data_IF_382180018435
#
_entry.id   IF_382180018435
#
_cell.length_a   1.000
_cell.length_b   1.000
_cell.length_c   1.000
_cell.angle_alpha   90.00
_cell.angle_beta   90.00
_cell.angle_gamma   90.00
#
_symmetry.space_group_name_H-M   'P 1'
#
loop_
_entity.id
_entity.type
_entity.pdbx_description
1 polymer ?
#
# COMPACT_ATOMS: atom_id res chain seq x y z
N UNK A 1 -5.18 -44.99 -14.02
CA UNK A 1 -4.99 -43.71 -14.49
C UNK A 1 -4.51 -42.47 -13.17
N UNK A 2 -4.48 -43.27 -12.36
CA UNK A 2 -3.60 -41.51 -11.03
C UNK A 2 -2.28 -41.40 -11.52
N UNK A 3 -1.76 -42.15 -12.49
CA UNK A 3 -0.04 -41.17 -12.79
C UNK A 3 -0.24 -40.01 -14.00
N UNK A 4 -1.44 -39.81 -14.82
CA UNK A 4 -1.65 -38.91 -15.23
C UNK A 4 -2.26 -37.95 -14.97
N UNK A 5 -2.80 -37.76 -13.97
CA UNK A 5 -3.39 -36.78 -13.31
C UNK A 5 -2.51 -36.22 -12.13
N UNK A 6 -2.06 -37.01 -11.39
CA UNK A 6 -0.51 -36.26 -10.49
C UNK A 6 0.07 -35.41 -11.96
N UNK A 7 0.70 -36.32 -12.97
CA UNK A 7 1.98 -35.42 -14.24
C UNK A 7 1.17 -34.55 -14.31
N UNK A 8 -0.14 -34.33 -14.67
CA UNK A 8 -0.95 -32.62 -14.98
C UNK A 8 -0.66 -31.41 -13.60
N UNK A 9 -1.15 -32.33 -12.69
CA UNK A 9 -0.92 -31.03 -11.52
C UNK A 9 0.20 -30.90 -11.07
N UNK A 10 1.57 -31.50 -11.44
CA UNK A 10 2.77 -31.38 -11.02
C UNK A 10 3.05 -30.20 -12.00
N UNK A 11 2.83 -30.38 -13.30
CA UNK A 11 2.90 -29.60 -14.47
C UNK A 11 2.16 -28.42 -14.49
N UNK A 12 0.87 -28.32 -13.93
CA UNK A 12 0.17 -27.07 -13.78
C UNK A 12 1.20 -26.17 -12.21
N UNK A 13 1.22 -26.59 -11.39
CA UNK A 13 2.40 -26.54 -9.90
C UNK A 13 3.47 -25.67 -10.48
N UNK A 14 4.32 -26.59 -11.64
CA UNK A 14 5.28 -25.98 -11.66
C UNK A 14 5.69 -24.36 -12.52
N UNK A 15 4.66 -24.40 -13.77
CA UNK A 15 4.04 -23.36 -14.39
C UNK A 15 3.88 -22.05 -13.07
N UNK A 16 2.37 -22.16 -12.25
CA UNK A 16 2.50 -21.82 -10.86
C UNK A 16 4.00 -21.07 -10.58
N UNK A 17 4.73 -21.80 -9.76
CA UNK A 17 5.85 -21.13 -9.53
C UNK A 17 6.43 -20.65 -10.21
N UNK A 18 6.75 -20.66 -11.22
CA UNK A 18 7.05 -19.67 -12.14
C UNK A 18 6.36 -18.44 -12.45
N UNK A 19 5.32 -18.21 -12.74
CA UNK A 19 4.59 -17.21 -12.26
C UNK A 19 4.76 -16.58 -11.33
N UNK A 20 4.92 -17.20 -9.68
CA UNK A 20 5.08 -16.90 -8.92
C UNK A 20 6.17 -16.04 -8.59
N UNK A 21 7.30 -16.22 -8.86
CA UNK A 21 8.68 -15.94 -8.94
C UNK A 21 8.55 -14.79 -10.01
N UNK A 22 7.82 -14.46 -10.97
CA UNK A 22 7.65 -13.45 -11.94
C UNK A 22 6.54 -11.98 -10.93
N UNK A 23 5.82 -12.62 -10.29
CA UNK A 23 4.80 -11.62 -9.79
C UNK A 23 5.38 -11.00 -8.50
N UNK A 24 6.38 -11.61 -7.73
CA UNK A 24 7.35 -11.83 -6.58
C UNK A 24 8.03 -10.51 -7.08
N UNK A 25 9.00 -10.81 -8.30
CA UNK A 25 9.88 -9.49 -9.30
C UNK A 25 8.91 -8.07 -9.04
N UNK A 26 7.99 -8.81 -9.77
CA UNK A 26 7.24 -7.25 -9.50
C UNK A 26 6.39 -6.62 -8.37
N UNK A 27 6.56 -7.32 -7.65
CA UNK A 27 6.56 -7.34 -6.15
C UNK A 27 6.98 -6.31 -5.90
N UNK A 28 8.34 -6.78 -5.75
CA UNK A 28 9.84 -6.18 -5.30
C UNK A 28 10.26 -5.29 -5.72
N UNK A 29 9.85 -4.69 -7.21
CA UNK A 29 10.29 -3.61 -7.57
C UNK A 29 9.41 -2.55 -7.39
N UNK A 30 8.06 -2.77 -7.86
CA UNK A 30 7.04 -2.04 -6.88
C UNK A 30 7.26 -1.19 -5.74
N UNK A 31 7.73 -1.75 -4.68
CA UNK A 31 7.76 -1.61 -3.53
C UNK A 31 9.55 -0.85 -3.24
N UNK A 32 10.27 -1.33 -4.07
CA UNK A 32 11.60 -0.38 -4.10
C UNK A 32 11.23 1.29 -4.56
N UNK A 33 9.81 1.35 -5.62
CA UNK A 33 9.65 2.51 -6.30
C UNK A 33 8.92 2.88 -5.30
N UNK A 34 8.13 2.54 -4.41
CA UNK A 34 7.12 3.19 -3.10
C UNK A 34 7.98 3.97 -2.31
N UNK A 35 9.64 3.06 -1.56
CA UNK A 35 10.48 3.86 -0.93
C UNK A 35 10.69 5.55 -1.04
N UNK A 36 10.87 6.18 -2.33
CA UNK A 36 11.13 7.34 -2.61
C UNK A 36 10.38 8.03 -2.31
N UNK A 37 8.84 7.45 -2.72
CA UNK A 37 7.89 8.43 -2.66
C UNK A 37 7.34 8.72 -1.66
N UNK A 38 7.57 7.34 -0.57
CA UNK A 38 7.01 7.70 0.91
C UNK A 38 8.39 8.72 1.57
N UNK A 39 9.28 8.77 1.24
CA UNK A 39 10.55 9.94 1.04
C UNK A 39 10.11 11.35 1.07
N UNK A 40 9.44 11.79 -0.01
CA UNK A 40 8.80 12.29 -0.52
C UNK A 40 7.87 13.27 0.31
N UNK A 41 6.91 12.19 0.66
CA UNK A 41 5.94 12.81 1.35
C UNK A 41 5.94 13.10 2.88
N UNK A 42 7.46 12.49 3.27
CA UNK A 42 7.68 12.70 4.90
C UNK A 42 8.00 14.34 4.46
N UNK A 43 9.20 14.08 3.41
CA UNK A 43 9.51 16.04 3.58
C UNK A 43 8.79 17.22 3.28
N UNK A 44 7.61 16.66 2.37
CA UNK A 44 6.17 17.44 2.05
C UNK A 44 5.64 17.81 3.54
N UNK A 45 5.58 16.68 4.22
CA UNK A 45 4.56 16.71 5.59
C UNK A 45 5.63 17.95 6.37
N UNK A 46 7.10 17.28 6.62
CA UNK A 46 8.03 18.45 7.26
C UNK A 46 7.78 19.31 6.76
N UNK A 47 7.81 19.99 5.74
CA UNK A 47 7.96 21.37 5.03
C UNK A 47 6.12 22.25 5.33
N UNK A 48 5.28 21.56 4.82
CA UNK A 48 3.97 21.89 5.73
C UNK A 48 4.22 22.67 7.24
N UNK A 49 4.17 21.31 7.78
CA UNK A 49 4.94 21.90 9.41
C UNK A 49 5.38 23.07 9.62
N UNK A 50 6.84 23.29 9.05
CA UNK A 50 7.51 24.42 9.49
C UNK A 50 6.94 25.21 9.03
N UNK A 51 5.99 25.69 7.22
CA UNK A 51 5.19 26.89 6.75
C UNK A 51 4.21 26.92 8.77
N UNK A 52 3.30 26.10 8.75
CA UNK A 52 3.07 26.62 9.78
C UNK A 52 2.93 26.69 11.21
N UNK A 53 4.31 27.03 11.13
CA UNK A 53 4.93 27.06 12.64
C UNK A 53 5.89 28.60 13.03
N UNK A 54 5.81 28.94 11.27
CA UNK A 54 6.91 30.43 10.66
C UNK A 54 5.88 31.18 10.64
N UNK A 55 5.96 32.34 11.36
CA UNK A 55 4.89 33.66 10.94
C UNK A 55 5.72 34.17 10.11
N UNK A 56 5.28 34.05 8.67
CA UNK A 56 5.76 34.77 7.08
C UNK A 56 6.16 36.60 7.96
N UNK A 57 4.85 37.05 8.72
CA UNK A 57 5.12 38.73 9.30
C UNK A 57 6.38 38.95 9.59
N UNK A 58 6.99 38.19 10.00
CA UNK A 58 8.16 38.27 10.95
C UNK A 58 9.68 37.83 10.35
N UNK A 59 9.02 37.87 9.32
CA UNK A 59 10.17 37.25 8.50
C UNK A 59 10.84 38.57 6.90
N UNK A 60 12.19 38.63 7.16
CA UNK A 60 12.29 39.46 5.41
C UNK A 60 11.65 39.42 4.14
N UNK A 61 10.29 37.78 4.18
CA UNK A 61 9.39 37.27 3.25
C UNK A 61 8.36 38.27 3.61
N UNK A 62 8.17 39.09 4.57
CA UNK A 62 6.52 39.74 4.70
C UNK A 62 6.01 40.54 3.70
N UNK A 63 6.82 41.17 2.49
CA UNK A 63 6.91 41.83 1.20
C UNK A 63 5.92 41.15 0.51
N UNK A 64 5.76 40.18 0.91
CA UNK A 64 5.08 39.02 -0.56
C UNK A 64 3.38 38.24 0.32
N UNK A 65 2.54 38.88 0.33
CA UNK A 65 1.18 38.96 1.42
C UNK A 65 0.65 37.78 1.11
N UNK A 66 0.53 37.09 -0.48
CA UNK A 66 -0.27 36.23 -0.54
C UNK A 66 0.92 34.50 -0.62
N UNK A 67 2.27 34.89 0.00
CA UNK A 67 3.38 34.15 -0.06
C UNK A 67 2.47 32.51 0.76
N UNK A 68 2.33 32.92 2.16
CA UNK A 68 1.83 31.91 2.84
C UNK A 68 0.76 30.94 1.95
N UNK A 69 -0.28 31.33 1.27
CA UNK A 69 -1.27 30.87 0.58
C UNK A 69 -1.03 29.95 -0.69
N UNK A 70 -0.14 30.87 -1.00
CA UNK A 70 0.87 30.30 -2.52
C UNK A 70 1.58 28.92 -2.16
N UNK A 71 2.07 29.09 -1.31
CA UNK A 71 2.96 27.82 -1.11
C UNK A 71 2.51 26.04 -0.07
N UNK A 72 1.24 27.27 0.58
CA UNK A 72 0.29 25.88 1.02
C UNK A 72 0.02 25.50 -0.22
N UNK A 73 -0.87 25.81 -1.30
CA UNK A 73 -1.70 25.54 -2.75
C UNK A 73 -0.28 24.50 -3.14
N UNK A 74 1.43 24.86 -3.48
CA UNK A 74 2.30 24.10 -4.11
C UNK A 74 2.36 22.84 -3.09
N UNK A 75 2.40 22.90 -2.13
CA UNK A 75 2.89 21.71 -1.26
C UNK A 75 1.60 20.97 -0.96
N UNK A 76 0.29 21.25 -1.14
CA UNK A 76 -1.25 20.46 -1.82
C UNK A 76 -0.89 19.79 -3.30
N UNK A 77 -0.41 20.65 -3.82
CA UNK A 77 -0.24 20.22 -4.98
C UNK A 77 0.49 19.31 -4.94
N UNK A 78 1.84 19.10 -4.85
CA UNK A 78 3.08 18.51 -4.74
C UNK A 78 3.01 17.26 -4.30
N UNK A 79 1.84 17.32 -2.88
CA UNK A 79 1.62 15.69 -2.12
C UNK A 79 0.24 15.29 -2.65
N UNK A 80 -0.39 15.94 -3.66
CA UNK A 80 -1.37 15.30 -4.11
C UNK A 80 -1.15 14.24 -5.68
N UNK A 81 0.05 14.93 -5.83
CA UNK A 81 0.90 14.24 -7.22
C UNK A 81 1.80 13.08 -6.67
N UNK A 82 2.17 13.10 -5.41
CA UNK A 82 2.74 12.20 -4.81
C UNK A 82 2.01 10.69 -4.60
N UNK A 83 1.00 11.32 -3.70
CA UNK A 83 -0.40 10.28 -3.50
C UNK A 83 -0.50 9.65 -4.31
N UNK A 84 -1.12 10.28 -5.79
CA UNK A 84 -1.66 9.85 -7.08
C UNK A 84 -0.85 8.27 -7.99
N UNK A 85 0.72 8.92 -7.60
CA UNK A 85 1.88 7.83 -7.64
C UNK A 85 1.82 6.87 -6.90
N UNK A 86 2.09 7.10 -5.59
CA UNK A 86 1.24 6.18 -4.85
C UNK A 86 0.25 5.05 -5.05
N UNK A 87 -0.54 5.91 -4.97
CA UNK A 87 -1.83 4.91 -5.43
C UNK A 87 -1.99 3.84 -6.85
N UNK A 88 -0.95 4.65 -8.03
CA UNK A 88 -0.46 3.64 -9.19
C UNK A 88 0.54 2.71 -8.85
N UNK A 89 1.14 2.43 -7.49
CA UNK A 89 1.95 1.90 -7.33
C UNK A 89 0.87 0.58 -6.53
N UNK A 90 0.21 1.28 -5.40
CA UNK A 90 -0.90 0.10 -4.86
C UNK A 90 -1.49 -0.43 -6.01
N UNK A 91 -1.79 -0.04 -6.20
CA UNK A 91 -3.10 -0.90 -7.76
C UNK A 91 -2.25 -2.11 -8.16
N UNK A 92 -1.25 -1.56 -8.50
CA UNK A 92 -0.02 -2.90 -9.24
C UNK A 92 0.17 -4.05 -8.36
N UNK A 93 0.11 -3.36 -6.91
CA UNK A 93 0.63 -4.53 -5.66
C UNK A 93 -0.30 -5.41 -6.12
N UNK A 94 -1.74 -5.18 -5.62
CA UNK A 94 -2.64 -5.63 -6.02
C UNK A 94 -3.14 -6.27 -6.88
N UNK A 95 -2.75 -5.79 -8.13
CA UNK A 95 -2.98 -6.73 -8.83
C UNK A 95 -1.93 -8.06 -9.32
N UNK A 96 -0.90 -7.68 -8.40
CA UNK A 96 0.23 -8.68 -8.35
C UNK A 96 0.02 -9.69 -7.40
N UNK A 97 -0.74 -9.29 -6.11
CA UNK A 97 -1.54 -10.05 -5.25
C UNK A 97 -2.85 -11.16 -5.50
N UNK A 98 -3.65 -10.34 -6.77
CA UNK A 98 -5.13 -11.39 -6.83
C UNK A 98 -4.69 -11.81 -8.59
N UNK A 99 -3.73 -11.45 -9.31
CA UNK A 99 -2.73 -12.96 -9.72
C UNK A 99 -2.72 -13.99 -9.20
N UNK A 100 -2.03 -13.93 -8.29
CA UNK A 100 -1.49 -14.93 -7.54
C UNK A 100 -2.62 -15.93 -6.77
N UNK A 101 -3.75 -15.06 -6.38
CA UNK A 101 -4.59 -15.84 -5.12
C UNK A 101 -5.35 -16.31 -6.41
N UNK A 102 -5.63 -16.31 -7.92
CA UNK A 102 -6.42 -16.48 -8.73
C UNK A 102 -6.24 -18.00 -9.49
N UNK A 103 -4.83 -17.69 -9.36
CA UNK A 103 -4.00 -18.85 -9.77
C UNK A 103 -3.78 -20.11 -9.01
N UNK A 104 -3.30 -19.59 -7.38
CA UNK A 104 -3.78 -21.01 -6.47
C UNK A 104 -5.43 -21.53 -6.35
N UNK A 105 -6.23 -20.48 -6.73
CA UNK A 105 -7.83 -21.11 -6.64
C UNK A 105 -7.78 -22.08 -7.78
N UNK A 106 -7.52 -21.67 -9.01
CA UNK A 106 -7.24 -22.73 -10.29
C UNK A 106 -6.36 -23.64 -10.17
N UNK A 107 -5.43 -24.07 -9.31
CA UNK A 107 -5.27 -25.02 -8.88
C UNK A 107 -5.42 -26.07 -8.08
N UNK A 108 -6.04 -25.50 -6.78
CA UNK A 108 -6.97 -25.86 -6.28
C UNK A 108 -8.17 -26.68 -6.78
N UNK A 109 -8.50 -25.39 -7.68
CA UNK A 109 -9.80 -26.23 -8.49
C UNK A 109 -9.24 -27.72 -9.34
N UNK A 110 -8.13 -27.83 -10.07
CA UNK A 110 -7.57 -28.44 -10.65
C UNK A 110 -7.51 -30.08 -9.97
N UNK A 111 -7.26 -29.58 -8.82
CA UNK A 111 -6.99 -30.28 -7.92
C UNK A 111 -8.45 -31.22 -7.43
N UNK A 112 -9.21 -30.48 -6.90
CA UNK A 112 -10.60 -31.09 -6.72
C UNK A 112 -11.20 -31.51 -7.88
N UNK A 113 -11.05 -31.06 -9.56
CA UNK A 113 -11.52 -32.16 -10.33
C UNK A 113 -11.16 -33.13 -10.16
N UNK A 114 -9.97 -33.49 -10.14
CA UNK A 114 -8.66 -34.75 -9.89
C UNK A 114 -9.10 -35.74 -8.71
N UNK A 115 -9.56 -35.12 -7.83
CA UNK A 115 -9.85 -35.88 -6.50
C UNK A 115 -10.15 -37.21 -6.45
N UNK A 116 -11.02 -37.47 -7.10
CA UNK A 116 -11.56 -39.01 -7.65
C UNK A 116 -10.29 -40.25 -8.33
N UNK A 117 -9.69 -39.45 -8.82
CA UNK A 117 -8.51 -40.25 -9.79
C UNK A 117 -6.92 -39.70 -8.77
N UNK A 118 -7.27 -39.33 -7.83
CA UNK A 118 -5.76 -38.73 -7.20
C UNK A 118 -5.72 -40.00 -5.80
N UNK A 119 -5.07 -40.88 -5.72
CA UNK A 119 -4.76 -41.66 -4.59
C UNK A 119 -3.77 -40.75 -3.74
N UNK A 120 -4.26 -41.37 -2.36
CA UNK A 120 -3.48 -40.05 -1.29
C UNK A 120 -2.04 -40.06 -1.04
N UNK A 121 -1.82 -41.75 -1.47
CA UNK A 121 -0.02 -42.02 -1.42
C UNK A 121 0.24 -41.29 -2.64
N UNK A 122 -0.30 -41.29 -4.05
CA UNK A 122 0.77 -40.64 -5.42
C UNK A 122 0.69 -39.14 -5.11
N UNK A 123 0.22 -38.49 -4.04
CA UNK A 123 -0.17 -36.92 -4.03
C UNK A 123 0.33 -36.51 -2.80
N UNK A 124 1.09 -37.29 -1.62
CA UNK A 124 2.48 -37.69 -0.97
C UNK A 124 3.50 -38.05 -0.98
N UNK A 125 3.42 -38.90 -2.37
CA UNK A 125 4.75 -39.51 -2.98
C UNK A 125 5.70 -37.89 -3.08
N UNK A 126 7.23 -38.36 -2.49
CA UNK A 126 7.95 -37.26 -2.51
C UNK A 126 8.98 -38.35 -3.69
N UNK A 127 10.53 -37.78 -4.54
CA UNK A 127 11.49 -37.75 -5.47
C UNK A 127 12.64 -37.22 -4.76
N UNK A 128 13.27 -37.72 -4.60
CA UNK A 128 14.93 -37.29 -4.49
C UNK A 128 15.09 -35.88 -5.57
N UNK A 129 14.44 -35.60 -6.43
CA UNK A 129 14.33 -34.39 -7.40
C UNK A 129 13.34 -33.51 -7.55
N UNK A 130 12.14 -34.09 -6.49
CA UNK A 130 10.84 -33.74 -6.88
C UNK A 130 10.44 -33.82 -5.35
N UNK A 131 9.66 -32.19 -5.00
CA UNK A 131 8.69 -32.25 -4.20
C UNK A 131 7.36 -33.00 -4.33
N UNK A 132 6.39 -33.18 -3.24
CA UNK A 132 4.93 -34.20 -3.52
C UNK A 132 4.55 -32.71 -4.02
N UNK A 133 3.07 -33.31 -4.63
CA UNK A 133 2.11 -32.53 -4.66
C UNK A 133 1.65 -31.75 -3.60
N UNK A 134 1.53 -32.22 -2.24
CA UNK A 134 1.06 -32.32 -1.29
C UNK A 134 2.02 -30.87 -0.83
N UNK A 135 3.32 -30.73 -0.69
CA UNK A 135 4.16 -29.89 -0.57
C UNK A 135 4.02 -28.79 -0.99
N UNK A 136 3.86 -28.97 -2.78
CA UNK A 136 4.30 -27.70 -3.32
C UNK A 136 2.44 -26.97 -3.20
N UNK A 137 1.38 -27.86 -2.86
CA UNK A 137 0.05 -27.27 -2.97
C UNK A 137 0.23 -26.33 -1.27
N UNK A 138 0.92 -26.76 -0.04
CA UNK A 138 1.39 -26.17 0.87
C UNK A 138 2.00 -24.90 0.58
N UNK A 139 3.10 -25.09 0.00
CA UNK A 139 3.97 -23.71 -0.06
C UNK A 139 2.94 -22.30 -0.99
N UNK A 140 2.65 -22.79 -1.98
CA UNK A 140 2.27 -21.99 -2.65
C UNK A 140 0.94 -21.42 -2.05
N UNK A 141 0.18 -22.00 -1.27
CA UNK A 141 -1.19 -21.54 -0.34
C UNK A 141 -0.35 -20.20 0.32
N UNK A 142 0.88 -21.32 1.30
CA UNK A 142 1.89 -20.05 2.17
C UNK A 142 2.11 -19.01 1.30
N UNK A 143 2.42 -18.84 0.36
CA UNK A 143 2.98 -17.76 -0.49
C UNK A 143 1.46 -16.94 -0.74
N UNK A 144 0.75 -17.25 -0.77
CA UNK A 144 -0.57 -16.53 -1.37
C UNK A 144 -1.01 -15.81 0.20
N UNK A 145 -1.06 -16.59 1.16
CA UNK A 145 -1.35 -15.93 2.52
C UNK A 145 -0.06 -14.75 2.95
N UNK A 146 1.09 -14.50 2.26
CA UNK A 146 2.17 -14.01 2.83
C UNK A 146 1.46 -12.50 1.78
N UNK A 147 1.48 -12.55 0.31
CA UNK A 147 0.94 -11.17 -0.63
C UNK A 147 -0.30 -10.72 0.21
N UNK A 148 -1.47 -11.51 0.48
CA UNK A 148 -2.67 -11.33 0.81
C UNK A 148 -2.81 -10.61 2.45
N UNK A 149 -1.71 -10.94 3.62
CA UNK A 149 -1.11 -9.80 4.21
C UNK A 149 -0.89 -8.73 4.51
N UNK A 150 0.55 -8.55 3.47
CA UNK A 150 1.15 -7.87 3.49
C UNK A 150 0.58 -6.64 2.93
N UNK A 151 -0.29 -6.84 1.43
CA UNK A 151 -1.16 -5.65 1.11
C UNK A 151 -1.88 -4.70 2.06
N UNK A 152 -2.49 -5.21 3.26
CA UNK A 152 -3.65 -4.38 3.88
C UNK A 152 -2.92 -3.37 4.43
N UNK A 153 -1.65 -4.14 5.14
CA UNK A 153 -0.95 -3.23 5.75
C UNK A 153 0.02 -2.02 5.01
N UNK A 154 0.30 -2.47 3.72
CA UNK A 154 0.67 -1.00 2.60
C UNK A 154 -0.15 -0.09 2.54
N UNK A 155 -1.58 -0.66 2.26
CA UNK A 155 -2.98 0.09 2.12
C UNK A 155 -3.10 1.13 2.68
N UNK A 156 -3.47 0.64 4.77
CA UNK A 156 -3.52 1.05 5.78
C UNK A 156 -2.52 2.32 6.04
N UNK A 157 -1.33 2.15 5.85
CA UNK A 157 -0.59 3.59 5.53
C UNK A 157 -0.51 4.46 4.93
N UNK A 158 -1.21 4.41 3.37
CA UNK A 158 -1.53 5.29 3.06
C UNK A 158 -2.87 5.71 3.23
N UNK A 159 -3.89 5.29 3.49
CA UNK A 159 -4.41 5.99 3.98
C UNK A 159 -4.56 6.63 5.06
N UNK A 160 -3.59 6.09 6.10
CA UNK A 160 -3.53 7.46 7.36
C UNK A 160 -2.78 8.75 6.97
N UNK A 161 -2.07 8.37 5.65
CA UNK A 161 -1.62 9.59 5.05
C UNK A 161 -2.77 10.54 4.55
N UNK A 162 -3.46 9.81 3.90
CA UNK A 162 -4.31 10.78 3.07
C UNK A 162 -4.96 11.64 4.00
N UNK A 163 -5.54 10.83 4.94
CA UNK A 163 -6.32 11.38 6.22
C UNK A 163 -5.32 12.26 7.28
N UNK A 164 -4.21 11.97 7.42
CA UNK A 164 -3.76 13.13 8.28
C UNK A 164 -3.68 13.66 7.11
N UNK A 165 -3.19 14.36 5.78
CA UNK A 165 -3.03 15.61 5.10
C UNK A 165 -4.18 16.20 4.71
N UNK A 166 -5.47 15.91 4.57
CA UNK A 166 -6.44 16.27 4.62
C UNK A 166 -7.40 17.13 5.44
N UNK A 167 -7.36 16.47 6.94
CA UNK A 167 -7.49 16.85 7.91
C UNK A 167 -6.58 17.38 8.99
N UNK A 168 -5.46 17.48 8.67
CA UNK A 168 -4.56 18.45 9.72
C UNK A 168 -4.65 20.19 9.10
N UNK A 169 -4.66 20.27 8.18
CA UNK A 169 -4.99 21.78 7.78
C UNK A 169 -6.44 22.64 8.39
N UNK A 170 -7.39 21.50 8.52
CA UNK A 170 -8.56 22.02 9.48
C UNK A 170 -8.24 22.47 11.15
N UNK A 171 -7.53 21.36 11.42
CA UNK A 171 -7.02 22.11 12.33
C UNK A 171 -5.68 23.24 13.22
N UNK A 172 -4.95 23.34 11.80
CA UNK A 172 -4.11 24.60 11.89
C UNK A 172 -5.21 25.97 11.50
N UNK A 173 -6.40 25.95 10.90
CA UNK A 173 -7.49 27.00 10.69
C UNK A 173 -8.18 27.40 11.53
N UNK A 174 -8.07 27.24 13.09
CA UNK A 174 -9.06 27.23 14.09
C UNK A 174 -7.98 27.90 14.94
N UNK A 175 -7.85 29.28 14.53
CA UNK A 175 -7.50 30.15 15.59
C UNK A 175 -8.52 30.96 16.28
N UNK A 176 -9.21 29.98 17.24
CA UNK A 176 -9.97 31.36 17.81
C UNK A 176 -9.62 32.59 18.69
N UNK A 177 -10.25 33.71 17.77
CA UNK A 177 -10.06 35.02 18.21
C UNK A 177 -10.72 35.19 19.58
N UNK A 178 -8.98 35.46 20.37
CA UNK A 178 -9.14 35.82 21.30
C UNK A 178 -10.14 37.10 21.59
N UNK A 179 -11.21 36.99 22.02
CA UNK A 179 -12.52 38.28 22.18
C UNK A 179 -11.33 39.27 22.42
N UNK A 180 -10.94 40.59 22.46
CA UNK A 180 -10.74 42.41 23.09
C UNK A 180 -11.62 42.57 23.90
N UNK A 181 -11.33 42.10 25.14
CA UNK A 181 -12.73 42.38 25.99
C UNK A 181 -11.92 43.89 26.50
N UNK A 182 -12.72 44.85 25.30
CA UNK A 182 -12.43 46.22 25.62
C UNK A 182 -13.96 46.61 26.07
N UNK A 183 -14.08 46.04 27.23
CA UNK A 183 -15.22 46.59 28.56
C UNK A 183 -14.83 48.24 28.78
N UNK A 184 -15.72 48.74 28.03
CA UNK A 184 -15.86 50.40 28.10
C UNK A 184 -16.39 50.32 30.14
N UNK A 185 -16.09 50.91 30.74
CA UNK A 185 -16.64 51.32 31.89
C UNK A 185 -16.53 52.74 31.46
N UNK A 186 -17.93 53.22 30.96
CA UNK A 186 -18.61 54.03 31.79
C UNK A 186 -19.81 53.76 32.21
N UNK A 187 -19.53 54.49 33.80
CA UNK A 187 -20.64 54.69 34.75
C UNK A 187 -20.17 55.60 35.29
N UNK A 188 -20.86 56.68 35.51
CA UNK A 188 -21.28 57.84 36.63
C UNK A 188 -20.75 58.02 37.82
N UNK A 189 -19.96 59.41 38.37
CA UNK A 189 -20.85 60.35 38.76
C UNK A 189 -20.15 61.52 38.90
#
# INVERSE_FOLDING_TARGET
MPTLAVATLHQALRKSFATLESNQKVWKSVLAECSPLMVSLGNLAEQSRALSNVQISNTPLRGFPDLEERLRFKLLEATDIVLGKLNEKMSSLQSARDAISNQVASILHLYEQNAHSLDLLAVTERSTTTPSVADMLEWLQDAERHYRQQYPFLSSVLDVYVIYWYFFPLNSCVQIPEEENSASNTESR
#
